data_IF_807658107858
#
_entry.id   IF_807658107858
#
_cell.length_a   1.000
_cell.length_b   1.000
_cell.length_c   1.000
_cell.angle_alpha   90.00
_cell.angle_beta   90.00
_cell.angle_gamma   90.00
#
_symmetry.space_group_name_H-M   'P 1'
#
loop_
_entity.id
_entity.type
_entity.pdbx_description
1 polymer ?
#
# COMPACT_ATOMS: atom_id res chain seq x y z
N UNK A 1 13.08 11.01 6.76
CA UNK A 1 11.43 10.53 6.36
C UNK A 1 11.11 10.95 5.22
N UNK A 2 10.90 10.29 4.36
CA UNK A 2 10.35 10.23 2.95
C UNK A 2 8.72 10.23 2.88
N UNK A 3 7.94 10.97 2.33
CA UNK A 3 7.01 10.20 2.19
C UNK A 3 6.14 9.78 0.34
N UNK A 4 6.29 8.19 0.81
CA UNK A 4 6.23 7.99 -0.90
C UNK A 4 4.66 7.93 -1.20
N UNK A 5 4.33 8.55 -2.66
CA UNK A 5 2.68 8.34 -3.07
C UNK A 5 2.73 7.24 -3.78
N UNK A 6 2.07 6.30 -3.29
CA UNK A 6 1.60 5.21 -3.80
C UNK A 6 1.30 5.27 -5.51
N UNK A 7 1.82 5.10 -6.67
CA UNK A 7 1.17 4.60 -7.79
C UNK A 7 2.26 6.66 -8.01
N UNK A 8 2.50 7.30 -7.54
CA UNK A 8 3.30 8.70 -7.65
C UNK A 8 2.10 9.37 -8.60
N UNK A 9 1.81 9.93 -9.81
CA UNK A 9 0.95 10.93 -10.11
C UNK A 9 -0.31 10.38 -10.62
N UNK A 10 -0.36 8.98 -11.00
CA UNK A 10 -1.82 8.37 -10.62
C UNK A 10 -1.94 7.65 -9.76
N UNK A 11 -1.64 7.67 -8.64
CA UNK A 11 -2.12 6.94 -7.27
C UNK A 11 -2.82 5.55 -7.14
N UNK A 12 -3.55 5.31 -6.64
CA UNK A 12 -4.64 4.06 -5.93
C UNK A 12 -5.85 4.02 -6.67
N UNK A 13 -5.35 3.30 -7.75
CA UNK A 13 -6.75 3.26 -9.03
C UNK A 13 -6.38 2.10 -9.54
N UNK A 14 -8.14 1.91 -9.87
CA UNK A 14 -8.10 0.72 -11.12
C UNK A 14 -8.58 1.27 -12.47
N UNK A 15 -8.74 2.49 -13.01
CA UNK A 15 -8.38 3.59 -14.56
C UNK A 15 -8.11 2.97 -14.92
N UNK A 16 -6.50 2.64 -14.63
CA UNK A 16 -5.18 2.05 -16.01
C UNK A 16 -5.20 1.07 -14.74
N UNK A 17 -4.55 0.08 -16.54
CA UNK A 17 -3.48 -0.77 -15.56
C UNK A 17 -2.10 -0.28 -14.68
N UNK A 18 -2.08 -0.87 -13.89
CA UNK A 18 -0.80 -0.01 -12.88
C UNK A 18 -0.09 -0.92 -12.45
N UNK A 19 1.42 -1.02 -12.36
CA UNK A 19 2.01 -2.40 -11.91
C UNK A 19 2.75 -1.85 -10.49
N UNK A 20 1.97 -1.76 -9.44
CA UNK A 20 1.68 -1.44 -8.07
C UNK A 20 3.26 -2.11 -7.57
N UNK A 21 3.84 -3.13 -8.09
CA UNK A 21 4.88 -4.08 -7.44
C UNK A 21 6.42 -3.76 -8.17
N UNK A 22 5.99 -2.74 -9.81
CA UNK A 22 7.26 -2.17 -10.30
C UNK A 22 7.57 -0.95 -9.19
N UNK A 23 6.31 -0.32 -9.23
CA UNK A 23 6.43 0.86 -8.30
C UNK A 23 7.08 0.67 -6.55
N UNK A 24 6.78 -0.35 -6.56
CA UNK A 24 7.39 -0.41 -4.86
C UNK A 24 8.91 -0.76 -5.16
N UNK A 25 8.99 -1.65 -5.93
CA UNK A 25 10.58 -2.31 -6.43
C UNK A 25 11.61 -0.76 -7.32
N UNK A 26 10.87 -0.06 -7.52
CA UNK A 26 11.70 1.22 -8.10
C UNK A 26 11.54 2.32 -6.57
N UNK A 27 11.26 1.80 -5.24
CA UNK A 27 11.46 2.90 -3.51
C UNK A 27 11.98 1.95 -2.61
N UNK A 28 12.93 2.46 -2.33
CA UNK A 28 13.73 2.03 -1.02
C UNK A 28 12.72 2.58 0.47
N UNK A 29 11.96 1.78 1.44
CA UNK A 29 11.40 2.53 1.95
C UNK A 29 12.50 2.13 3.60
N UNK A 30 12.26 2.96 4.33
CA UNK A 30 12.91 2.38 5.77
C UNK A 30 11.93 3.08 6.87
N UNK A 31 12.27 2.73 8.11
CA UNK A 31 11.50 2.88 9.03
C UNK A 31 11.72 4.44 9.81
N UNK A 32 10.12 5.24 9.48
CA UNK A 32 10.30 6.47 9.94
C UNK A 32 9.80 7.26 8.44
N UNK A 33 9.65 6.45 7.36
CA UNK A 33 8.97 7.02 6.22
C UNK A 33 7.63 6.53 6.29
N UNK A 34 6.73 7.01 5.40
CA UNK A 34 5.05 7.04 5.66
C UNK A 34 4.74 6.99 3.74
N UNK A 35 3.77 5.82 3.59
CA UNK A 35 3.10 5.49 2.50
C UNK A 35 1.81 6.81 2.27
N UNK A 36 1.66 7.28 1.53
CA UNK A 36 0.15 8.29 1.21
C UNK A 36 -0.22 7.85 -0.22
N UNK A 37 -1.59 7.03 0.34
CA UNK A 37 -2.46 7.01 -0.65
C UNK A 37 -3.43 8.02 -1.16
N UNK A 38 -3.67 8.04 -2.18
CA UNK A 38 -4.51 9.31 -2.67
C UNK A 38 -5.75 8.30 -3.61
N UNK A 39 -6.70 8.56 -3.75
CA UNK A 39 -8.15 7.59 -4.76
C UNK A 39 -8.77 8.54 -4.36
N UNK A 40 -10.29 8.09 -5.08
CA UNK A 40 -11.16 8.38 -4.80
C UNK A 40 -12.02 7.41 -3.54
N UNK A 41 -12.19 7.70 -3.15
CA UNK A 41 -12.74 7.40 -1.28
C UNK A 41 -14.90 6.75 -1.97
N UNK A 42 -15.14 7.32 -2.87
CA UNK A 42 -15.99 6.32 -3.19
C UNK A 42 -16.11 5.44 -3.96
N UNK A 43 -14.95 5.29 -4.12
CA UNK A 43 -14.36 3.99 -5.65
C UNK A 43 -13.71 2.94 -5.07
N UNK A 44 -13.40 3.65 -3.78
CA UNK A 44 -11.56 2.24 -3.33
C UNK A 44 -11.27 2.73 -1.87
N UNK A 45 -10.24 1.96 -1.30
CA UNK A 45 -10.25 2.22 0.16
C UNK A 45 -8.69 1.09 0.29
N UNK A 46 -8.20 1.15 1.54
CA UNK A 46 -6.90 0.73 1.89
C UNK A 46 -7.25 -0.19 2.90
N UNK A 47 -6.58 -1.60 2.59
CA UNK A 47 -6.78 -2.73 4.15
C UNK A 47 -5.22 -3.04 3.87
N UNK A 48 -4.77 -2.95 5.17
CA UNK A 48 -3.97 -3.66 5.31
C UNK A 48 -4.28 -5.33 6.03
N UNK A 49 -3.45 -5.94 5.22
CA UNK A 49 -3.29 -7.72 5.29
C UNK A 49 -2.36 -8.26 5.76
N UNK A 50 -2.30 -9.77 6.00
CA UNK A 50 -1.34 -10.16 5.95
C UNK A 50 -0.93 -10.86 4.34
N UNK A 51 0.27 -11.93 4.58
CA UNK A 51 0.57 -12.70 3.20
C UNK A 51 -0.54 -13.50 2.13
N UNK A 52 -1.05 -14.12 2.97
CA UNK A 52 -1.85 -15.32 2.81
C UNK A 52 -3.05 -13.98 2.09
N UNK A 53 -3.59 -13.51 2.73
CA UNK A 53 -5.01 -12.69 2.46
C UNK A 53 -4.39 -11.97 1.32
N UNK A 54 -3.06 -11.19 0.73
CA UNK A 54 -2.55 -10.22 -0.06
C UNK A 54 -2.33 -11.94 -1.54
N UNK A 55 -2.25 -11.88 -0.98
CA UNK A 55 -1.98 -13.79 -2.25
C UNK A 55 -3.48 -14.01 -2.96
N UNK A 56 -4.16 -14.29 -2.12
CA UNK A 56 -5.64 -14.50 -2.33
C UNK A 56 -6.41 -13.41 -2.80
N UNK A 57 -6.21 -12.26 -2.65
CA UNK A 57 -7.26 -11.08 -2.55
C UNK A 57 -7.97 -11.34 -1.86
N UNK A 58 -7.77 -11.56 -0.36
CA UNK A 58 -9.01 -11.84 0.83
C UNK A 58 -8.83 -10.53 1.71
N UNK A 59 -10.17 -9.62 1.67
CA UNK A 59 -10.83 -8.55 2.39
C UNK A 59 -11.22 -8.73 3.11
N UNK A 60 -11.70 -9.76 4.07
CA UNK A 60 -12.88 -10.36 4.77
C UNK A 60 -12.64 -9.56 6.53
N UNK A 61 -10.73 -9.87 6.60
CA UNK A 61 -10.68 -9.58 8.38
C UNK A 61 -9.22 -9.01 8.01
N UNK A 62 -9.70 -8.01 7.62
CA UNK A 62 -7.86 -6.68 7.43
C UNK A 62 -7.35 -6.52 8.74
N UNK A 63 -6.40 -6.25 9.15
CA UNK A 63 -5.31 -5.71 9.86
C UNK A 63 -5.86 -4.15 10.30
N UNK A 64 -6.08 -3.42 9.19
CA UNK A 64 -6.38 -1.57 9.37
C UNK A 64 -7.08 -1.63 8.08
N UNK A 65 -8.35 -0.86 8.30
CA UNK A 65 -8.96 0.01 7.25
C UNK A 65 -8.38 1.48 6.92
N UNK A 66 -8.54 1.91 6.11
CA UNK A 66 -8.54 2.96 5.52
C UNK A 66 -9.39 3.57 4.63
N UNK A 67 -10.09 4.71 4.59
CA UNK A 67 -11.02 4.96 3.54
C UNK A 67 -11.32 6.39 3.57
N UNK A 68 -10.35 7.34 4.14
CA UNK A 68 -10.22 9.03 3.70
C UNK A 68 -10.12 9.24 2.75
N UNK A 69 -9.09 8.49 1.42
CA UNK A 69 -9.06 9.43 0.23
C UNK A 69 -7.70 9.65 -0.02
N UNK A 70 -7.18 9.87 1.59
CA UNK A 70 -5.53 10.46 1.25
C UNK A 70 -5.22 9.80 2.46
N UNK A 71 -5.02 8.49 2.81
CA UNK A 71 -4.21 8.04 3.82
C UNK A 71 -2.94 7.70 4.12
N UNK A 72 -2.27 8.61 4.82
CA UNK A 72 -0.99 8.70 5.54
C UNK A 72 -0.70 7.61 6.52
N UNK A 73 -0.08 6.22 5.97
CA UNK A 73 0.40 5.40 6.68
C UNK A 73 1.62 5.30 7.07
N UNK A 74 2.20 5.61 8.58
CA UNK A 74 3.50 5.59 8.90
C UNK A 74 4.48 4.28 8.67
N UNK A 75 5.42 4.04 8.35
CA UNK A 75 5.81 2.78 8.46
C UNK A 75 6.96 3.09 9.72
N UNK A 76 6.43 2.09 10.66
CA UNK A 76 7.11 1.86 12.11
C UNK A 76 8.02 1.57 12.58
N UNK A 77 7.92 -0.35 11.96
CA UNK A 77 9.16 -0.82 12.20
C UNK A 77 9.36 -1.82 10.69
N UNK A 78 10.25 -2.42 10.61
CA UNK A 78 11.22 -3.51 9.80
C UNK A 78 9.99 -4.51 9.31
N UNK A 79 10.59 -4.88 8.32
CA UNK A 79 9.91 -6.00 7.69
C UNK A 79 8.69 -5.71 6.23
N UNK A 80 7.63 -7.16 5.78
CA UNK A 80 6.91 -6.41 4.65
C UNK A 80 6.05 -6.62 5.32
N UNK A 81 5.08 -5.31 4.59
CA UNK A 81 3.54 -5.42 4.80
C UNK A 81 3.13 -5.21 3.68
N UNK A 82 1.69 -5.54 3.47
CA UNK A 82 0.54 -5.74 2.32
C UNK A 82 -0.27 -5.05 2.29
N UNK A 83 -0.59 -4.06 1.18
CA UNK A 83 -1.77 -3.40 1.49
C UNK A 83 -2.82 -3.66 0.15
N UNK A 84 -3.97 -3.95 0.08
CA UNK A 84 -5.01 -4.18 -0.89
C UNK A 84 -6.03 -2.93 -0.81
N UNK A 85 -6.76 -2.81 -2.08
CA UNK A 85 -8.03 -2.27 -2.21
C UNK A 85 -9.06 -3.70 -1.94
N UNK A 86 -9.78 -3.22 -1.40
CA UNK A 86 -11.22 -4.25 -0.80
C UNK A 86 -12.21 -4.33 -1.39
N UNK A 87 -12.38 -2.92 -2.61
CA UNK A 87 -13.81 -3.41 -3.28
C UNK A 87 -13.68 -4.41 -4.01
N UNK A 88 -14.59 -4.70 -4.40
CA UNK A 88 -14.77 -6.61 -5.15
C UNK A 88 -14.22 -6.41 -6.83
N UNK A 89 -13.44 -7.18 -6.71
CA UNK A 89 -12.63 -7.28 -8.00
C UNK A 89 -11.33 -6.56 -7.85
N UNK A 90 -11.15 -5.60 -7.29
CA UNK A 90 -9.91 -4.25 -7.70
C UNK A 90 -8.54 -4.87 -7.13
N UNK A 91 -8.27 -5.91 -6.76
CA UNK A 91 -7.24 -6.67 -5.82
C UNK A 91 -7.09 -7.55 -6.84
N UNK A 92 -8.26 -8.13 -7.26
CA UNK A 92 -7.88 -9.30 -8.50
C UNK A 92 -7.66 -8.34 -9.86
N UNK A 93 -7.51 -6.83 -10.16
CA UNK A 93 -7.47 -6.26 -11.18
C UNK A 93 -5.67 -5.75 -10.81
N UNK A 94 -5.09 -6.11 -10.16
CA UNK A 94 -3.99 -5.57 -9.61
C UNK A 94 -4.03 -4.73 -8.23
N UNK A 95 -4.89 -3.98 -7.80
CA UNK A 95 -4.64 -2.83 -6.91
C UNK A 95 -4.08 -3.46 -5.38
N UNK A 96 -3.10 -3.96 -5.23
CA UNK A 96 -2.53 -4.38 -4.30
C UNK A 96 -1.20 -3.91 -4.09
N UNK A 97 -0.35 -3.98 -3.00
CA UNK A 97 1.00 -3.63 -3.33
C UNK A 97 1.73 -4.51 -1.99
N UNK A 98 3.10 -4.90 -2.05
CA UNK A 98 3.73 -5.34 -1.19
C UNK A 98 5.25 -4.35 -1.30
N UNK A 99 5.31 -4.55 0.56
CA UNK A 99 6.17 -2.79 0.65
C UNK A 99 6.96 -3.47 1.86
N UNK A 100 8.63 -3.89 1.07
CA UNK A 100 9.37 -4.43 1.96
C UNK A 100 10.03 -2.65 3.09
N UNK A 101 10.30 -2.47 4.18
CA UNK A 101 10.61 -1.85 5.02
C UNK A 101 11.91 -2.27 5.49
N UNK A 102 12.97 -1.71 5.34
CA UNK A 102 14.16 -1.49 6.14
C UNK A 102 14.39 -1.00 7.45
N UNK A 103 15.16 -1.54 8.36
CA UNK A 103 14.81 -0.87 9.76
C UNK A 103 15.30 0.77 9.48
N UNK A 104 15.78 1.15 8.45
CA UNK A 104 16.91 2.33 8.26
C UNK A 104 18.55 1.93 9.02
N UNK A 105 19.24 2.92 7.98
CA UNK A 105 20.14 3.21 8.62
C UNK A 105 20.28 3.75 9.96
N UNK A 106 20.20 3.23 10.88
CA UNK A 106 20.29 3.72 12.52
C UNK A 106 21.67 4.59 12.27
N UNK A 107 21.23 5.84 12.66
CA UNK A 107 22.39 6.56 12.27
C UNK A 107 23.21 6.47 14.07
N UNK A 108 24.10 5.71 13.71
CA UNK A 108 25.44 5.64 14.58
C UNK A 108 24.96 5.62 15.90
#
# INVERSE_FOLDING_TARGET
ATVHKVGDSTGWTTLVPYDYAKWASSNKFHVGDSLLFNYNNKFHNVLQVDQEQFKSCNSSSPAASYTSGADSIPLKRPGTFYFLCGIPGHCQLGQKVEIKVDPGSSSA
#
